data_IF_711093387976
#
_entry.id   IF_711093387976
#
_cell.length_a   1.000
_cell.length_b   1.000
_cell.length_c   1.000
_cell.angle_alpha   90.00
_cell.angle_beta   90.00
_cell.angle_gamma   90.00
#
_symmetry.space_group_name_H-M   'P 1'
#
loop_
_entity.id
_entity.type
_entity.pdbx_description
1 polymer ?
#
# COMPACT_ATOMS: atom_id res chain seq x y z
N UNK A 1 -9.58 -23.34 1.47
CA UNK A 1 -9.63 -24.63 2.38
C UNK A 1 -7.61 -24.48 2.44
N UNK A 2 -7.41 -24.52 3.86
CA UNK A 2 -6.14 -24.81 3.83
C UNK A 2 -5.37 -26.11 3.67
N UNK A 3 -3.87 -25.78 2.70
CA UNK A 3 -3.49 -27.19 2.24
C UNK A 3 -2.40 -27.48 3.18
N UNK A 4 -2.92 -27.92 4.46
CA UNK A 4 -1.96 -28.37 5.32
C UNK A 4 -1.76 -29.45 5.48
N UNK A 5 -2.27 -30.73 5.37
CA UNK A 5 -2.03 -31.70 4.86
C UNK A 5 -1.31 -32.63 3.59
N UNK A 6 -0.92 -33.40 3.83
CA UNK A 6 -0.55 -34.39 2.41
C UNK A 6 -2.23 -34.51 1.45
N UNK A 7 -3.07 -35.25 2.56
CA UNK A 7 -4.39 -35.16 1.85
C UNK A 7 -4.99 -34.23 0.97
N UNK A 8 -4.91 -33.07 1.96
CA UNK A 8 -5.50 -32.30 1.56
C UNK A 8 -4.70 -31.68 0.11
N UNK A 9 -3.91 -31.70 0.07
CA UNK A 9 -2.79 -31.16 -0.70
C UNK A 9 -2.91 -32.19 -2.14
N UNK A 10 -2.78 -33.18 -1.95
CA UNK A 10 -2.83 -34.26 -3.56
C UNK A 10 -3.76 -34.77 -4.50
N UNK A 11 -5.39 -33.63 -3.92
CA UNK A 11 -6.18 -33.07 -5.46
C UNK A 11 -5.59 -32.20 -5.83
N UNK A 12 -5.06 -30.99 -5.20
CA UNK A 12 -4.29 -29.96 -6.45
C UNK A 12 -3.57 -30.21 -7.32
N UNK A 13 -2.37 -31.36 -6.94
CA UNK A 13 -1.33 -31.47 -7.03
C UNK A 13 -1.10 -30.83 -9.10
N UNK A 14 -1.99 -31.08 -9.68
CA UNK A 14 -1.50 -30.69 -11.39
C UNK A 14 -1.99 -28.75 -11.56
N UNK A 15 -2.64 -28.43 -10.48
CA UNK A 15 -3.04 -26.94 -9.69
C UNK A 15 -2.08 -26.16 -9.73
N UNK A 16 -1.34 -26.75 -8.72
CA UNK A 16 -0.03 -26.61 -7.73
C UNK A 16 1.05 -26.37 -8.94
N UNK A 17 1.23 -27.75 -9.48
CA UNK A 17 2.53 -27.64 -10.48
C UNK A 17 2.18 -26.47 -11.85
N UNK A 18 1.08 -26.47 -12.33
CA UNK A 18 0.37 -25.47 -12.86
C UNK A 18 0.49 -23.91 -12.62
N UNK A 19 0.58 -23.79 -11.53
CA UNK A 19 0.78 -22.79 -11.04
C UNK A 19 1.90 -21.71 -10.73
N UNK A 20 2.80 -22.69 -10.11
CA UNK A 20 4.33 -22.61 -9.86
C UNK A 20 5.09 -22.62 -10.99
N UNK A 21 4.84 -23.43 -12.31
CA UNK A 21 5.32 -23.37 -13.98
C UNK A 21 5.23 -22.20 -14.28
N UNK A 22 3.91 -21.49 -14.10
CA UNK A 22 3.20 -19.96 -14.91
C UNK A 22 3.89 -18.78 -14.19
N UNK A 23 4.76 -19.25 -12.71
CA UNK A 23 4.47 -17.94 -11.80
C UNK A 23 3.86 -17.54 -11.54
N UNK A 24 2.20 -17.56 -11.18
CA UNK A 24 1.19 -17.57 -11.26
C UNK A 24 0.98 -17.29 -9.37
N UNK A 25 1.92 -18.49 -8.82
CA UNK A 25 1.48 -18.61 -7.47
C UNK A 25 3.52 -18.56 -7.03
N UNK A 26 3.95 -18.06 -6.08
CA UNK A 26 3.38 -17.42 -4.84
C UNK A 26 3.20 -15.82 -6.01
N UNK A 27 1.95 -14.89 -5.77
CA UNK A 27 1.61 -13.72 -6.55
C UNK A 27 3.17 -12.78 -6.46
N UNK A 28 3.51 -12.56 -7.56
CA UNK A 28 4.57 -11.46 -7.47
C UNK A 28 5.07 -10.90 -8.69
N UNK A 29 4.57 -9.81 -8.92
CA UNK A 29 4.36 -8.30 -10.02
C UNK A 29 5.59 -7.89 -10.68
N UNK A 30 6.35 -8.27 -9.20
CA UNK A 30 8.10 -6.71 -10.04
C UNK A 30 8.81 -7.99 -11.32
N UNK A 31 8.91 -7.19 -11.89
CA UNK A 31 10.03 -7.47 -13.06
C UNK A 31 11.34 -7.69 -12.42
N UNK A 32 11.77 -9.33 -12.31
CA UNK A 32 13.34 -9.17 -11.51
C UNK A 32 14.26 -8.92 -12.42
N UNK A 33 14.50 -7.84 -13.35
CA UNK A 33 15.44 -6.81 -13.83
C UNK A 33 15.53 -5.84 -13.51
N UNK A 34 14.78 -5.27 -12.39
CA UNK A 34 14.39 -3.91 -11.89
C UNK A 34 14.65 -3.99 -10.71
N UNK A 35 15.64 -4.09 -9.75
CA UNK A 35 15.88 -3.69 -8.21
C UNK A 35 15.70 -5.17 -7.63
N UNK A 36 15.64 -4.92 -6.03
CA UNK A 36 15.96 -6.73 -5.76
C UNK A 36 15.04 -6.38 -4.02
N UNK A 37 14.23 -6.69 -3.87
CA UNK A 37 13.45 -6.82 -2.45
C UNK A 37 13.98 -8.14 -1.75
N UNK A 38 13.71 -7.27 -0.24
CA UNK A 38 13.51 -8.24 0.73
C UNK A 38 12.08 -9.63 0.70
N UNK A 39 11.17 -8.82 0.20
CA UNK A 39 9.60 -9.61 0.23
C UNK A 39 9.25 -9.70 -0.92
N UNK A 40 10.42 -10.58 -1.42
CA UNK A 40 9.48 -10.97 -2.94
C UNK A 40 9.85 -12.94 -3.13
N UNK A 41 8.55 -13.22 -2.57
CA UNK A 41 8.30 -14.64 -2.34
C UNK A 41 8.30 -15.69 -3.09
N UNK A 42 8.93 -15.06 -4.73
CA UNK A 42 9.12 -15.97 -6.18
C UNK A 42 9.17 -17.36 -5.32
N UNK A 43 9.06 -18.41 -6.41
CA UNK A 43 10.10 -19.20 -6.35
C UNK A 43 11.32 -19.61 -7.65
N UNK A 44 12.39 -20.09 -6.95
CA UNK A 44 13.48 -20.42 -7.45
C UNK A 44 12.97 -21.54 -8.56
N UNK A 45 13.42 -21.50 -10.13
CA UNK A 45 13.61 -22.35 -10.77
C UNK A 45 13.68 -24.09 -10.04
N UNK A 46 14.56 -24.08 -9.65
CA UNK A 46 14.89 -25.25 -8.70
C UNK A 46 13.87 -26.09 -7.85
N UNK A 47 12.98 -24.80 -7.32
CA UNK A 47 12.05 -24.69 -6.15
C UNK A 47 10.54 -25.54 -7.33
N UNK A 48 10.83 -24.49 -8.41
CA UNK A 48 9.39 -25.16 -9.04
C UNK A 48 9.62 -26.56 -9.68
N UNK A 49 10.79 -26.56 -10.00
CA UNK A 49 11.50 -28.15 -10.51
C UNK A 49 10.68 -29.21 -9.56
N UNK A 50 11.50 -28.71 -8.40
CA UNK A 50 10.93 -30.22 -7.36
C UNK A 50 9.49 -30.22 -7.51
N UNK A 51 8.45 -28.79 -7.53
CA UNK A 51 6.98 -29.07 -7.18
C UNK A 51 6.58 -29.80 -8.39
N UNK A 52 6.98 -29.39 -9.70
CA UNK A 52 6.74 -29.90 -10.71
C UNK A 52 7.02 -31.32 -10.87
N UNK A 53 8.17 -32.07 -10.70
CA UNK A 53 8.50 -33.79 -10.32
C UNK A 53 7.90 -34.45 -9.40
N UNK A 54 7.19 -33.79 -8.10
CA UNK A 54 6.74 -34.17 -7.45
C UNK A 54 4.99 -34.27 -7.95
N UNK A 55 4.52 -33.64 -8.68
CA UNK A 55 3.52 -34.03 -8.96
C UNK A 55 2.91 -34.82 -10.08
N UNK A 56 4.27 -34.89 -11.11
CA UNK A 56 4.45 -35.87 -12.16
C UNK A 56 4.80 -37.47 -11.84
N UNK A 57 5.04 -37.57 -10.30
CA UNK A 57 5.39 -38.51 -9.96
C UNK A 57 3.92 -39.38 -8.98
N UNK A 58 2.92 -37.92 -9.42
CA UNK A 58 1.48 -38.60 -8.71
C UNK A 58 1.70 -38.03 -7.24
N UNK A 59 2.33 -37.24 -6.45
CA UNK A 59 2.38 -36.88 -5.56
C UNK A 59 2.49 -37.61 -4.34
N UNK A 60 4.03 -38.36 -4.17
CA UNK A 60 4.03 -39.38 -3.59
C UNK A 60 4.13 -38.56 -1.91
N UNK A 61 3.87 -39.41 -0.72
CA UNK A 61 3.86 -38.88 0.86
C UNK A 61 5.40 -38.86 0.65
N UNK A 62 5.87 -37.91 1.46
CA UNK A 62 7.63 -37.79 2.43
C UNK A 62 6.88 -39.02 3.41
N UNK A 63 8.33 -39.45 4.35
CA UNK A 63 8.13 -39.81 5.41
C UNK A 63 7.48 -39.06 6.31
N UNK A 64 7.07 -39.27 7.21
CA UNK A 64 5.90 -38.61 8.37
C UNK A 64 6.78 -37.28 9.29
N UNK A 65 8.11 -38.26 9.39
CA UNK A 65 9.28 -38.05 10.51
C UNK A 65 9.50 -36.59 9.99
N UNK A 66 9.77 -36.58 9.02
CA UNK A 66 10.66 -35.26 8.29
C UNK A 66 9.65 -34.19 7.84
N UNK A 67 8.33 -34.33 8.61
CA UNK A 67 7.13 -33.32 7.96
C UNK A 67 7.22 -32.08 8.56
N UNK A 68 7.43 -31.04 8.98
CA UNK A 68 7.91 -29.65 9.13
C UNK A 68 6.50 -29.86 10.07
N UNK A 69 6.68 -28.87 11.71
CA UNK A 69 6.07 -28.62 12.58
C UNK A 69 4.62 -28.03 11.91
N UNK A 70 3.08 -28.21 11.95
CA UNK A 70 2.20 -27.46 11.34
C UNK A 70 2.55 -25.89 11.95
N UNK A 71 1.94 -25.19 10.52
CA UNK A 71 1.94 -23.42 10.61
C UNK A 71 1.23 -23.18 11.69
N UNK A 72 1.89 -22.38 12.70
CA UNK A 72 1.33 -21.68 13.75
C UNK A 72 0.77 -20.61 12.66
N UNK A 73 -0.48 -20.86 12.44
CA UNK A 73 -1.42 -19.27 11.70
C UNK A 73 -1.46 -18.04 12.85
N UNK A 74 -1.07 -17.28 12.53
CA UNK A 74 -1.36 -16.10 13.87
C UNK A 74 -3.04 -15.51 14.08
N UNK A 75 -3.21 -15.91 14.94
CA UNK A 75 -4.56 -15.66 15.36
C UNK A 75 -4.14 -14.26 15.61
N UNK A 76 -5.40 -12.81 15.09
CA UNK A 76 -5.25 -11.88 15.50
C UNK A 76 -4.09 -10.75 14.62
N UNK A 77 -3.12 -10.15 15.17
CA UNK A 77 -1.94 -9.19 14.21
C UNK A 77 -0.73 -10.12 14.09
N UNK A 78 -0.51 -10.02 12.81
CA UNK A 78 0.77 -10.40 11.82
C UNK A 78 2.02 -9.30 12.42
N UNK A 79 1.72 -8.37 13.27
CA UNK A 79 2.92 -7.85 13.69
C UNK A 79 3.06 -8.03 15.64
N UNK A 80 4.09 -7.97 15.79
CA UNK A 80 4.27 -8.47 17.66
C UNK A 80 3.50 -7.84 17.90
N UNK A 81 2.89 -8.18 19.50
CA UNK A 81 1.45 -7.98 20.35
C UNK A 81 1.44 -6.59 20.33
N UNK A 82 0.43 -5.36 19.54
CA UNK A 82 0.49 -3.93 19.74
C UNK A 82 0.42 -3.74 21.21
N UNK A 83 1.07 -2.65 21.38
CA UNK A 83 1.14 -1.97 22.68
C UNK A 83 -0.03 -0.49 22.65
N UNK A 84 -0.44 -0.45 21.50
CA UNK A 84 -2.01 0.19 21.32
C UNK A 84 -2.90 -0.37 20.52
N UNK A 85 -3.83 -0.39 20.46
CA UNK A 85 -5.30 -0.66 19.58
C UNK A 85 -5.92 0.61 19.28
N UNK A 86 -6.12 1.24 18.12
CA UNK A 86 -6.91 2.11 18.04
C UNK A 86 -8.17 1.67 16.93
N UNK A 87 -9.49 1.72 17.57
CA UNK A 87 -10.54 1.45 16.89
C UNK A 87 -11.06 2.50 16.80
N UNK A 88 -11.70 2.66 15.20
CA UNK A 88 -12.90 3.40 14.56
C UNK A 88 -14.28 2.87 15.70
N UNK A 89 -14.96 4.21 16.59
CA UNK A 89 -15.69 3.96 17.43
C UNK A 89 -17.27 3.40 16.62
N UNK A 90 -17.69 3.39 15.79
CA UNK A 90 -18.52 3.21 15.13
C UNK A 90 -18.58 2.23 13.93
N UNK A 91 -19.24 1.63 14.00
CA UNK A 91 -19.53 0.77 12.48
C UNK A 91 -20.38 1.42 11.34
N UNK A 92 -20.17 1.22 10.38
CA UNK A 92 -20.61 1.82 9.42
C UNK A 92 -21.02 0.89 8.80
N UNK A 93 -22.51 1.87 8.37
CA UNK A 93 -23.58 0.33 7.62
C UNK A 93 -23.41 0.74 6.10
N UNK A 94 -23.49 -0.46 5.30
CA UNK A 94 -23.47 -0.35 4.11
C UNK A 94 -24.36 -0.52 3.08
N UNK A 95 -25.12 0.25 2.38
CA UNK A 95 -26.32 -0.09 0.97
C UNK A 95 -25.69 -1.59 0.67
N UNK A 96 -26.64 -2.13 0.39
CA UNK A 96 -26.67 -3.93 -0.25
C UNK A 96 -26.01 -3.58 -1.58
N UNK A 97 -26.47 -2.38 -2.59
CA UNK A 97 -26.36 -2.22 -3.71
C UNK A 97 -25.84 -0.87 -3.75
N UNK A 98 -25.23 -0.67 -4.95
CA UNK A 98 -24.51 1.18 -5.34
C UNK A 98 -23.06 1.38 -4.86
N UNK A 99 -22.62 2.37 -5.16
CA UNK A 99 -21.56 2.78 -4.75
C UNK A 99 -21.17 3.89 -3.30
N UNK A 100 -20.16 3.28 -2.61
CA UNK A 100 -19.92 3.78 -1.44
C UNK A 100 -19.07 5.18 -1.58
N UNK A 101 -18.93 6.14 -1.16
CA UNK A 101 -18.40 7.65 -1.35
C UNK A 101 -17.21 6.89 0.44
N UNK A 102 -16.47 8.06 -0.12
CA UNK A 102 -15.01 7.77 0.59
C UNK A 102 -15.89 7.70 2.20
N UNK A 103 -15.20 7.14 3.07
CA UNK A 103 -15.81 7.42 4.06
C UNK A 103 -14.75 7.49 5.40
N UNK A 104 -14.43 8.63 6.12
CA UNK A 104 -13.95 9.22 7.65
C UNK A 104 -14.17 9.19 8.40
N UNK A 105 -13.78 8.40 9.18
CA UNK A 105 -13.84 8.60 10.91
C UNK A 105 -12.49 8.80 11.46
N UNK A 106 -12.43 10.06 12.14
CA UNK A 106 -11.53 10.87 13.55
C UNK A 106 -11.51 10.32 14.55
N UNK A 107 -10.38 8.88 15.06
CA UNK A 107 -10.23 8.63 16.15
C UNK A 107 -9.29 9.81 16.69
N UNK A 108 -9.24 9.81 18.25
CA UNK A 108 -7.92 10.83 18.60
C UNK A 108 -7.29 9.27 19.70
N UNK A 109 -6.05 10.06 19.25
CA UNK A 109 -4.85 9.12 20.19
C UNK A 109 -5.05 9.05 21.65
N UNK A 110 -5.20 10.27 21.88
CA UNK A 110 -4.73 10.17 23.60
C UNK A 110 -3.88 10.48 24.40
N UNK A 111 -2.70 10.57 22.84
CA UNK A 111 -1.43 10.69 23.74
C UNK A 111 -1.33 12.02 23.99
N UNK A 112 -0.35 11.94 25.50
CA UNK A 112 0.12 13.08 26.19
C UNK A 112 1.44 13.44 25.66
N UNK A 113 2.41 12.48 25.25
CA UNK A 113 3.93 12.63 24.65
C UNK A 113 4.03 11.91 23.35
N UNK A 114 4.62 12.19 22.85
CA UNK A 114 5.61 11.65 20.96
C UNK A 114 5.56 10.34 21.25
N UNK A 115 4.52 9.75 20.31
CA UNK A 115 4.81 8.04 20.27
C UNK A 115 5.93 7.68 18.69
N UNK A 116 6.50 7.02 18.67
CA UNK A 116 7.58 5.72 17.82
C UNK A 116 6.62 4.96 17.22
N UNK A 117 6.24 4.60 16.05
CA UNK A 117 5.57 3.19 15.54
C UNK A 117 6.51 2.82 14.81
N UNK A 118 6.78 1.88 14.75
CA UNK A 118 8.17 0.78 14.88
C UNK A 118 6.92 -0.22 13.63
N UNK A 119 6.09 -0.62 14.41
CA UNK A 119 5.43 -1.45 13.50
C UNK A 119 3.74 -1.20 13.70
N UNK A 120 2.68 -1.13 12.21
CA UNK A 120 1.90 -1.19 12.40
C UNK A 120 1.00 -1.93 11.24
N UNK A 121 -0.37 -2.30 11.53
CA UNK A 121 -1.06 -3.19 11.02
C UNK A 121 -2.59 -2.46 10.69
N UNK A 122 -3.42 -2.60 10.09
CA UNK A 122 -4.86 -2.26 9.53
C UNK A 122 -5.28 -3.69 9.73
N UNK A 123 -6.27 -3.74 10.37
CA UNK A 123 -7.51 -4.87 10.98
C UNK A 123 -8.46 -4.83 10.36
N UNK A 124 -9.28 -5.09 9.28
CA UNK A 124 -11.23 -4.31 9.40
C UNK A 124 -11.34 -6.00 9.93
N UNK A 125 -12.43 -5.44 10.86
CA UNK A 125 -13.50 -6.56 11.15
C UNK A 125 -14.17 -7.63 9.86
N UNK A 126 -14.19 -6.99 8.35
CA UNK A 126 -14.53 -7.86 7.34
C UNK A 126 -13.35 -7.65 6.04
N UNK A 127 -12.46 -8.51 6.35
CA UNK A 127 -11.60 -8.60 5.49
C UNK A 127 -12.24 -8.46 3.95
N UNK A 128 -13.17 -9.16 3.85
CA UNK A 128 -13.77 -9.58 2.24
C UNK A 128 -14.27 -8.00 2.06
N UNK A 129 -14.60 -6.99 2.79
CA UNK A 129 -15.55 -5.75 2.69
C UNK A 129 -14.92 -4.47 2.65
N UNK A 130 -13.21 -4.82 2.19
CA UNK A 130 -12.40 -3.57 2.59
C UNK A 130 -11.53 -3.08 1.36
N UNK A 131 -11.79 -2.52 0.48
CA UNK A 131 -11.32 -2.24 -0.55
C UNK A 131 -9.59 -1.92 -0.47
N UNK A 132 -9.56 -0.04 0.25
CA UNK A 132 -8.49 -0.42 0.77
C UNK A 132 -8.90 1.06 2.00
N UNK A 133 -7.52 1.34 2.96
CA UNK A 133 -7.23 2.09 3.89
C UNK A 133 -6.77 2.86 4.10
N UNK A 134 -6.63 4.29 4.40
CA UNK A 134 -5.72 4.89 4.20
C UNK A 134 -5.84 5.55 5.67
N UNK A 135 -4.64 5.37 6.94
CA UNK A 135 -4.66 5.77 8.29
C UNK A 135 -3.39 7.20 8.21
N UNK A 136 -4.41 8.60 8.17
CA UNK A 136 -3.60 9.43 8.35
C UNK A 136 -3.26 10.08 9.70
N UNK A 137 -2.16 10.44 9.94
CA UNK A 137 -1.74 11.25 11.25
C UNK A 137 -1.63 12.71 11.46
N UNK A 138 -3.11 13.07 12.21
CA UNK A 138 -3.54 14.85 12.15
C UNK A 138 -3.00 15.41 13.38
N UNK A 139 -1.95 16.00 13.00
CA UNK A 139 -1.40 16.58 14.27
C UNK A 139 -2.29 17.81 14.99
N UNK A 140 -1.89 18.27 16.10
CA UNK A 140 -3.06 19.18 16.54
C UNK A 140 -3.49 20.31 15.99
N UNK A 141 -1.69 20.73 15.32
CA UNK A 141 -1.74 22.05 14.79
C UNK A 141 -2.54 21.81 13.56
N UNK A 142 -2.93 20.82 12.94
CA UNK A 142 -3.48 20.67 11.60
C UNK A 142 -4.78 21.25 11.52
N UNK A 143 -5.03 21.97 10.43
CA UNK A 143 -6.21 22.68 10.00
C UNK A 143 -7.21 21.58 9.56
N UNK A 144 -6.78 20.18 8.97
CA UNK A 144 -7.65 19.57 8.37
C UNK A 144 -8.85 19.10 8.88
N UNK A 145 -9.51 18.73 8.29
CA UNK A 145 -10.97 17.94 8.70
C UNK A 145 -11.30 18.28 10.38
N UNK A 146 -10.71 19.67 10.70
CA UNK A 146 -10.61 19.89 12.42
C UNK A 146 -12.17 20.32 12.95
N UNK A 147 -12.96 20.85 12.05
CA UNK A 147 -14.23 21.16 12.35
C UNK A 147 -15.53 20.18 11.49
N UNK A 148 -14.94 18.54 11.24
CA UNK A 148 -15.31 17.18 11.05
C UNK A 148 -15.97 16.88 11.98
N UNK A 149 -16.95 15.95 12.20
CA UNK A 149 -17.64 15.16 13.64
C UNK A 149 -16.30 14.38 13.73
N UNK A 150 -15.97 14.14 15.17
CA UNK A 150 -15.14 13.10 15.53
C UNK A 150 -15.81 11.67 16.85
N UNK A 151 -15.05 10.58 16.00
CA UNK A 151 -15.47 9.30 16.23
C UNK A 151 -16.75 9.14 15.57
N UNK A 152 -17.08 9.88 14.68
CA UNK A 152 -18.48 9.35 13.70
C UNK A 152 -18.02 9.54 12.38
N UNK A 153 -18.61 8.23 11.49
CA UNK A 153 -18.43 7.95 9.88
C UNK A 153 -19.07 9.45 9.63
N UNK A 154 -18.20 9.68 8.68
CA UNK A 154 -18.68 10.66 7.50
C UNK A 154 -18.23 10.75 6.35
N UNK A 155 -18.66 11.17 5.37
CA UNK A 155 -18.47 11.44 3.47
C UNK A 155 -18.09 12.61 3.61
N UNK A 156 -17.65 12.88 2.10
CA UNK A 156 -17.55 14.59 1.85
C UNK A 156 -18.83 14.83 1.68
N UNK A 157 -19.70 14.33 0.58
CA UNK A 157 -21.07 14.71 0.77
C UNK A 157 -21.99 14.65 1.65
N UNK A 158 -21.53 14.25 2.98
CA UNK A 158 -22.26 14.52 3.86
C UNK A 158 -21.74 15.97 4.91
N UNK A 159 -20.98 16.00 4.65
CA UNK A 159 -20.35 18.05 5.28
C UNK A 159 -21.15 19.17 4.58
N UNK A 160 -21.74 19.56 5.52
CA UNK A 160 -22.41 20.62 5.37
C UNK A 160 -21.76 21.99 4.46
N UNK A 161 -20.56 22.11 5.13
CA UNK A 161 -19.42 22.85 4.77
C UNK A 161 -18.85 22.68 4.06
N UNK A 162 -18.87 23.62 2.82
CA UNK A 162 -18.03 24.17 1.31
C UNK A 162 -16.15 23.52 1.57
N UNK A 163 -15.91 24.26 2.39
CA UNK A 163 -14.67 23.76 3.06
C UNK A 163 -14.39 23.15 3.27
N UNK A 164 -15.09 22.50 4.59
CA UNK A 164 -15.06 20.92 4.70
C UNK A 164 -14.77 20.00 3.79
N UNK A 165 -16.01 19.89 2.90
CA UNK A 165 -16.14 19.08 1.60
C UNK A 165 -14.39 19.06 0.85
N UNK A 166 -14.36 20.13 0.83
CA UNK A 166 -12.70 20.51 -0.16
C UNK A 166 -11.76 19.40 0.76
N UNK A 167 -11.55 19.77 1.92
CA UNK A 167 -10.82 19.05 2.62
C UNK A 167 -10.47 17.91 2.89
N UNK A 168 -11.66 17.42 2.50
CA UNK A 168 -12.30 15.72 2.43
C UNK A 168 -11.68 15.35 1.37
N UNK A 169 -10.79 16.25 0.33
CA UNK A 169 -10.81 15.52 -1.43
C UNK A 169 -8.93 15.70 -1.37
N UNK A 170 -8.37 16.18 -0.17
CA UNK A 170 -6.90 16.48 0.09
C UNK A 170 -6.19 17.07 1.03
N UNK A 171 -4.68 15.70 1.42
CA UNK A 171 -4.46 16.28 2.65
C UNK A 171 -2.57 16.20 2.75
N UNK A 172 -2.77 17.33 3.40
CA UNK A 172 -0.88 17.33 3.22
C UNK A 172 -0.25 16.59 4.85
N UNK A 173 -1.28 16.29 4.99
CA UNK A 173 -1.43 15.15 6.42
C UNK A 173 -0.05 13.81 6.17
N UNK A 174 0.44 13.84 7.26
CA UNK A 174 1.53 12.30 6.92
C UNK A 174 0.55 11.03 6.85
N UNK A 175 0.91 9.78 6.60
CA UNK A 175 -0.11 8.66 6.70
C UNK A 175 0.83 7.70 7.61
N UNK A 176 0.65 7.28 8.59
CA UNK A 176 0.68 6.20 9.26
C UNK A 176 0.93 4.79 8.80
N UNK A 177 -0.28 4.63 7.73
CA UNK A 177 -0.14 3.10 6.81
C UNK A 177 -1.23 3.11 5.69
N UNK A 178 -0.92 2.03 4.64
CA UNK A 178 -1.71 2.30 3.95
C UNK A 178 -2.09 0.54 3.56
N UNK A 179 -3.40 0.10 3.72
CA UNK A 179 -4.10 -1.33 3.56
C UNK A 179 -4.51 -1.28 2.25
N UNK A 180 -4.44 -2.42 1.37
CA UNK A 180 -5.35 -2.79 0.44
C UNK A 180 -5.13 -4.43 0.35
N UNK A 181 -6.10 -5.24 -0.36
CA UNK A 181 -6.41 -6.73 -0.57
C UNK A 181 -4.68 -7.09 -1.26
N UNK A 182 -4.19 -8.06 -0.23
CA UNK A 182 -2.73 -8.56 -0.79
C UNK A 182 -1.45 -7.57 0.44
N UNK A 183 -2.01 -6.36 0.62
CA UNK A 183 -1.21 -5.65 1.56
C UNK A 183 -0.68 -6.58 2.94
N UNK A 184 1.33 -6.51 3.26
CA UNK A 184 1.60 -6.90 4.24
C UNK A 184 1.50 -5.72 5.25
N UNK A 185 1.60 -6.13 6.51
CA UNK A 185 2.01 -4.94 7.74
C UNK A 185 2.93 -4.07 7.59
N UNK A 186 3.40 -3.06 7.90
CA UNK A 186 4.77 -2.17 7.93
C UNK A 186 5.17 -2.32 9.04
N UNK A 187 6.47 -2.69 9.20
CA UNK A 187 7.23 -2.65 10.32
C UNK A 187 8.48 -2.34 9.63
N UNK A 188 9.73 -1.66 10.04
CA UNK A 188 10.78 -1.44 9.75
C UNK A 188 11.80 -1.82 10.84
N UNK A 189 13.35 -1.85 10.69
CA UNK A 189 14.18 -2.60 11.73
C UNK A 189 14.17 -1.34 13.15
N UNK A 190 14.90 -1.31 13.75
CA UNK A 190 15.65 -1.10 15.02
C UNK A 190 16.34 0.19 14.61
N UNK A 191 16.10 1.21 15.11
CA UNK A 191 16.18 2.67 14.98
C UNK A 191 15.30 3.39 14.02
N UNK A 192 14.65 3.32 13.53
CA UNK A 192 13.27 3.23 12.60
C UNK A 192 12.02 3.72 12.99
N UNK A 193 11.67 4.42 12.87
CA UNK A 193 9.77 4.32 13.02
C UNK A 193 9.15 5.72 12.66
N UNK A 194 7.78 5.88 12.27
CA UNK A 194 6.98 6.62 12.01
C UNK A 194 6.86 7.42 13.32
N UNK A 195 6.32 8.94 13.21
CA UNK A 195 6.48 9.84 14.47
C UNK A 195 4.95 10.39 14.27
N UNK A 196 4.16 10.09 16.00
CA UNK A 196 3.01 10.74 16.17
C UNK A 196 3.56 11.60 16.76
N UNK A 197 3.21 13.30 16.83
CA UNK A 197 3.14 13.97 18.11
C UNK A 197 2.06 13.69 18.96
N UNK A 198 2.00 14.14 20.23
CA UNK A 198 0.73 14.23 21.37
C UNK A 198 -0.21 15.14 20.59
N UNK A 199 -1.18 14.57 21.45
CA UNK A 199 -2.54 15.19 20.96
C UNK A 199 -2.97 15.10 19.79
N UNK A 200 -2.84 13.86 19.10
CA UNK A 200 -2.69 13.93 17.27
C UNK A 200 -4.47 13.34 17.20
N UNK A 201 -4.83 13.06 16.13
CA UNK A 201 -5.79 12.27 15.84
C UNK A 201 -5.47 11.34 14.65
N UNK A 202 -5.82 10.02 14.51
CA UNK A 202 -5.84 8.97 13.54
C UNK A 202 -7.02 9.23 13.01
N UNK A 203 -6.56 9.80 11.26
CA UNK A 203 -7.80 10.16 10.19
C UNK A 203 -8.13 8.56 9.52
N UNK A 204 -9.20 7.89 9.41
CA UNK A 204 -9.43 6.52 8.80
C UNK A 204 -10.08 7.16 7.78
N UNK A 205 -9.40 7.25 6.55
CA UNK A 205 -10.00 7.48 4.78
C UNK A 205 -10.19 5.77 4.51
N UNK A 206 -11.52 5.33 4.20
CA UNK A 206 -11.83 4.18 3.96
C UNK A 206 -12.60 4.16 2.96
N UNK A 207 -12.47 3.34 1.58
CA UNK A 207 -12.86 2.95 0.71
C UNK A 207 -13.67 1.61 0.94
N UNK A 208 -15.17 0.99 1.64
CA UNK A 208 -15.10 0.41 2.18
C UNK A 208 -16.53 -0.64 1.20
N UNK A 209 -16.95 -1.93 1.72
CA UNK A 209 -18.44 -2.79 1.88
C UNK A 209 -18.75 -2.74 2.90
N UNK A 210 -18.13 -2.91 4.20
CA UNK A 210 -18.89 -3.02 5.83
C UNK A 210 -17.49 -2.89 6.83
N UNK A 211 -17.55 -2.09 7.72
CA UNK A 211 -17.73 -2.30 9.26
C UNK A 211 -16.39 -2.34 10.18
N UNK A 212 -16.55 -2.15 11.25
CA UNK A 212 -15.35 -1.45 12.46
C UNK A 212 -13.95 -1.46 12.00
N UNK A 213 -13.34 -0.83 11.75
CA UNK A 213 -11.64 -1.10 11.71
C UNK A 213 -10.69 -0.87 12.33
N UNK A 214 -10.22 -1.50 12.98
CA UNK A 214 -9.08 -1.14 13.89
C UNK A 214 -6.93 -1.30 13.39
N UNK A 215 -6.35 -0.08 14.03
CA UNK A 215 -4.95 0.03 13.54
C UNK A 215 -4.42 -0.43 15.28
N UNK A 216 -3.41 -2.02 15.00
CA UNK A 216 -2.38 -1.87 16.03
C UNK A 216 -1.15 -1.15 15.85
N UNK A 217 -0.48 -0.69 16.88
CA UNK A 217 0.99 -0.14 16.82
C UNK A 217 1.81 -0.88 17.91
N UNK A 218 3.02 -1.16 16.95
CA UNK A 218 3.98 -1.23 18.36
C UNK A 218 4.86 -0.33 18.30
N UNK A 219 5.35 0.02 19.38
CA UNK A 219 6.56 1.04 19.89
C UNK A 219 7.55 0.92 19.84
N UNK A 220 8.42 2.00 19.54
CA UNK A 220 10.08 1.62 19.43
C UNK A 220 10.24 1.77 20.76
N UNK A 221 11.21 0.83 21.37
CA UNK A 221 11.90 0.61 22.42
C UNK A 221 12.16 1.54 22.97
N UNK A 222 13.28 2.36 21.79
CA UNK A 222 14.88 3.69 22.11
C UNK A 222 14.22 4.49 20.91
N UNK A 223 14.75 5.55 21.46
CA UNK A 223 14.47 6.83 20.31
C UNK A 223 14.82 6.61 19.11
N UNK A 224 14.33 6.97 17.88
CA UNK A 224 14.77 6.40 17.12
C UNK A 224 15.44 7.26 16.02
N UNK A 225 16.91 6.97 15.38
CA UNK A 225 17.52 7.64 14.65
C UNK A 225 17.11 8.30 13.52
N UNK A 226 16.12 7.33 12.59
CA UNK A 226 15.65 7.86 11.55
C UNK A 226 14.06 7.99 12.15
N UNK A 227 13.22 9.07 11.34
CA UNK A 227 11.78 9.12 11.19
C UNK A 227 11.78 8.49 9.68
N UNK A 228 10.20 8.01 9.48
CA UNK A 228 9.39 7.53 8.33
C UNK A 228 8.73 8.13 8.04
N UNK A 229 9.05 8.32 6.36
CA UNK A 229 7.65 9.22 5.80
C UNK A 229 6.93 8.46 4.46
N UNK A 230 6.09 8.66 4.67
CA UNK A 230 5.48 8.07 2.96
C UNK A 230 5.21 9.18 2.16
N UNK A 231 5.13 8.90 1.29
CA UNK A 231 5.67 10.35 -0.44
C UNK A 231 4.92 9.67 -0.79
N UNK A 232 4.07 10.23 -1.57
CA UNK A 232 3.64 10.13 -2.86
C UNK A 232 3.67 11.13 -4.31
N UNK A 233 4.07 10.24 -5.37
CA UNK A 233 4.16 10.60 -6.65
C UNK A 233 2.85 10.49 -7.58
N UNK A 234 1.70 11.40 -7.09
CA UNK A 234 1.01 11.38 -7.88
C UNK A 234 0.05 12.20 -9.03
N UNK A 235 -1.10 12.39 -10.05
CA UNK A 235 -1.24 12.87 -10.38
C UNK A 235 -2.96 13.58 -9.61
N UNK A 236 -2.60 14.00 -8.85
CA UNK A 236 -4.09 14.75 -7.97
C UNK A 236 -4.46 15.71 -8.46
N UNK A 237 -3.77 16.02 -9.20
CA UNK A 237 -4.07 17.49 -9.97
C UNK A 237 -4.33 17.61 -12.02
N UNK A 238 -3.85 16.67 -12.29
CA UNK A 238 -4.09 16.70 -13.55
C UNK A 238 -5.16 15.44 -14.39
N UNK A 239 -6.11 15.73 -15.13
CA UNK A 239 -6.71 14.70 -15.27
C UNK A 239 -6.26 13.56 -16.30
N UNK A 240 -6.81 12.36 -15.96
CA UNK A 240 -6.30 11.41 -16.57
C UNK A 240 -7.42 10.80 -18.26
N UNK A 241 -7.28 11.85 -19.18
CA UNK A 241 -8.11 11.68 -19.90
C UNK A 241 -7.74 10.23 -20.94
N UNK A 242 -8.01 8.92 -20.42
CA UNK A 242 -7.66 7.62 -20.92
C UNK A 242 -9.07 7.63 -22.04
N UNK A 243 -8.66 7.47 -23.47
CA UNK A 243 -9.37 7.21 -24.80
C UNK A 243 -10.15 5.75 -24.67
N UNK A 244 -11.64 5.74 -25.15
CA UNK A 244 -12.09 4.73 -25.20
C UNK A 244 -11.36 3.47 -25.82
N UNK A 245 -11.20 2.31 -25.32
CA UNK A 245 -10.98 1.30 -26.34
C UNK A 245 -9.04 1.27 -26.42
N UNK A 246 -8.29 2.32 -25.20
CA UNK A 246 -7.08 2.11 -25.60
C UNK A 246 -6.12 1.15 -24.35
N UNK A 247 -5.44 0.58 -25.59
CA UNK A 247 -5.03 -0.77 -24.57
C UNK A 247 -3.93 -0.25 -24.08
N UNK A 248 -3.15 0.10 -24.34
CA UNK A 248 -1.80 0.77 -23.75
C UNK A 248 -1.47 2.44 -23.46
N UNK A 249 -2.46 2.95 -22.58
CA UNK A 249 -2.47 4.34 -22.53
C UNK A 249 -1.40 4.75 -20.96
N UNK A 250 -0.52 5.61 -21.68
CA UNK A 250 0.62 5.63 -20.87
C UNK A 250 0.52 7.59 -20.46
N UNK A 251 0.99 7.19 -18.65
CA UNK A 251 0.67 8.63 -17.82
C UNK A 251 1.98 8.79 -16.89
N UNK A 252 2.59 9.67 -17.04
CA UNK A 252 3.36 10.02 -16.00
C UNK A 252 3.59 11.05 -15.11
N UNK A 253 4.28 11.14 -14.19
CA UNK A 253 4.38 12.27 -12.57
C UNK A 253 5.77 12.27 -12.53
N UNK A 254 6.55 13.98 -12.04
CA UNK A 254 7.99 13.78 -11.59
C UNK A 254 8.09 14.54 -10.41
N UNK A 255 9.05 13.91 -9.84
CA UNK A 255 9.01 14.70 -8.48
C UNK A 255 10.38 15.31 -7.98
N UNK A 256 11.16 16.15 -7.62
CA UNK A 256 12.54 16.12 -6.93
C UNK A 256 12.22 16.31 -5.80
N UNK A 257 13.59 15.51 -4.85
CA UNK A 257 13.77 15.03 -3.58
C UNK A 257 14.34 16.48 -3.04
N UNK A 258 13.58 17.68 -2.39
CA UNK A 258 14.49 18.70 -1.65
C UNK A 258 15.30 18.05 -0.75
N UNK A 259 15.56 17.63 -0.15
CA UNK A 259 16.77 16.88 0.79
C UNK A 259 17.29 15.29 0.87
N UNK A 260 18.71 14.78 1.27
CA UNK A 260 18.67 13.34 1.55
C UNK A 260 17.45 13.08 2.23
N UNK A 261 17.34 11.52 1.46
CA UNK A 261 16.66 10.21 1.81
C UNK A 261 16.96 8.88 1.83
N UNK A 262 16.47 8.42 2.50
CA UNK A 262 17.03 6.81 2.13
C UNK A 262 15.69 5.94 1.86
N UNK A 263 15.43 6.10 0.64
CA UNK A 263 14.44 5.02 0.21
C UNK A 263 14.58 3.58 0.77
N UNK A 264 13.24 3.28 0.89
CA UNK A 264 12.82 2.06 1.89
C UNK A 264 12.24 1.23 0.92
N UNK A 265 11.28 1.59 0.09
CA UNK A 265 9.54 0.81 -0.51
C UNK A 265 8.95 1.58 -1.28
N UNK A 266 8.40 0.82 -2.24
CA UNK A 266 6.91 1.18 -2.58
C UNK A 266 5.83 0.70 -2.88
N UNK A 267 5.00 1.25 -2.71
CA UNK A 267 3.65 0.77 -3.37
C UNK A 267 2.66 1.74 -4.32
N UNK A 268 2.68 1.04 -5.17
CA UNK A 268 1.95 1.47 -6.88
C UNK A 268 0.38 1.18 -6.63
N UNK A 269 -0.10 2.31 -6.77
CA UNK A 269 -1.75 2.25 -6.59
C UNK A 269 -2.38 2.80 -7.95
N UNK A 270 -3.26 2.00 -8.33
CA UNK A 270 -4.19 2.11 -9.57
C UNK A 270 -5.31 1.52 -9.65
N UNK A 271 -6.53 1.79 -10.27
CA UNK A 271 -7.73 0.85 -10.36
C UNK A 271 -7.72 0.18 -11.82
N UNK A 272 -8.82 -0.34 -11.82
CA UNK A 272 -9.45 -1.72 -12.58
C UNK A 272 -8.44 -1.89 -13.90
N UNK A 273 -8.11 -0.73 -14.46
CA UNK A 273 -7.76 -0.44 -15.61
C UNK A 273 -6.10 -1.02 -15.52
N UNK A 274 -5.43 -0.59 -14.63
CA UNK A 274 -4.06 -0.72 -14.11
C UNK A 274 -3.34 -1.99 -14.64
N UNK A 275 -2.38 -1.53 -15.84
CA UNK A 275 -1.40 -2.87 -16.22
C UNK A 275 -0.29 -2.94 -15.73
N UNK A 276 0.56 -1.58 -15.86
CA UNK A 276 1.80 -1.15 -15.28
C UNK A 276 2.08 -0.65 -14.66
N UNK A 277 2.89 -0.26 -13.60
CA UNK A 277 3.18 0.69 -13.09
C UNK A 277 4.74 0.43 -12.92
N UNK A 278 5.71 1.86 -12.83
CA UNK A 278 7.19 1.86 -12.64
C UNK A 278 7.67 2.78 -11.85
N UNK A 279 8.60 2.93 -11.05
CA UNK A 279 9.57 3.81 -10.67
C UNK A 279 10.88 4.35 -10.91
N UNK A 280 11.09 5.35 -11.20
CA UNK A 280 12.39 5.67 -12.02
C UNK A 280 13.13 6.77 -11.22
N UNK A 281 14.50 6.90 -11.30
CA UNK A 281 15.45 7.98 -11.27
C UNK A 281 15.46 8.60 -12.63
N UNK A 282 15.29 9.54 -12.98
CA UNK A 282 15.83 10.46 -14.18
C UNK A 282 16.75 11.14 -13.98
N UNK A 283 18.40 10.79 -14.27
CA UNK A 283 19.61 11.40 -14.35
C UNK A 283 20.18 12.48 -15.12
N UNK A 284 20.63 13.61 -14.76
CA UNK A 284 20.52 14.96 -15.13
C UNK A 284 20.38 15.02 -16.71
N UNK A 285 21.51 13.45 -17.32
CA UNK A 285 21.68 13.59 -18.64
C UNK A 285 20.20 12.72 -19.77
N UNK A 286 18.97 12.60 -18.88
CA UNK A 286 18.01 12.46 -19.50
C UNK A 286 17.52 11.14 -19.49
N UNK A 287 18.85 10.22 -19.03
CA UNK A 287 18.73 8.50 -18.67
C UNK A 287 18.15 8.49 -17.79
N UNK A 288 17.46 7.37 -17.96
CA UNK A 288 16.28 6.47 -16.92
C UNK A 288 16.85 5.34 -16.63
N UNK A 289 17.50 5.29 -14.87
CA UNK A 289 17.40 4.34 -14.28
C UNK A 289 15.73 3.64 -13.03
N UNK A 290 15.64 2.60 -13.85
CA UNK A 290 14.55 1.94 -13.32
C UNK A 290 14.43 0.78 -11.80
N UNK A 291 13.97 1.71 -10.97
CA UNK A 291 14.00 0.88 -9.75
C UNK A 291 12.94 0.03 -9.76
N UNK A 292 12.04 -0.01 -10.04
CA UNK A 292 10.96 -1.02 -9.95
C UNK A 292 10.06 -0.69 -11.18
N UNK A 293 9.58 -2.08 -11.76
CA UNK A 293 8.70 -2.25 -12.81
C UNK A 293 8.10 -3.25 -12.38
N UNK A 294 6.80 -3.00 -12.04
CA UNK A 294 5.46 -3.80 -11.74
C UNK A 294 4.38 -4.15 -13.13
N UNK A 295 4.23 -5.44 -13.10
CA UNK A 295 2.82 -5.76 -14.25
C UNK A 295 1.91 -5.99 -13.26
N UNK A 296 0.93 -4.84 -12.99
CA UNK A 296 -0.30 -4.27 -12.18
C UNK A 296 -1.12 -5.31 -12.18
N UNK A 297 -1.78 -5.91 -11.02
CA UNK A 297 -2.59 -6.48 -10.57
C UNK A 297 -3.36 -6.02 -9.52
N UNK A 298 -4.65 -5.47 -9.99
CA UNK A 298 -5.33 -4.86 -8.85
C UNK A 298 -6.01 -5.70 -7.77
N UNK A 299 -6.00 -6.87 -7.76
CA UNK A 299 -6.48 -7.86 -6.74
C UNK A 299 -5.09 -8.17 -5.75
N UNK A 300 -4.19 -7.62 -6.31
CA UNK A 300 -2.88 -7.93 -5.53
C UNK A 300 -1.97 -6.21 -5.51
N UNK A 301 -2.27 -5.72 -4.77
CA UNK A 301 -1.92 -4.56 -4.19
C UNK A 301 -0.55 -4.51 -3.13
N UNK A 302 0.75 -4.52 -3.72
CA UNK A 302 1.79 -5.36 -3.12
C UNK A 302 2.74 -4.31 -2.99
N UNK A 303 3.42 -4.41 -1.30
CA UNK A 303 4.31 -3.23 -1.14
C UNK A 303 5.76 -4.05 -1.78
N UNK A 304 6.69 -3.20 -2.17
CA UNK A 304 7.58 -3.95 -2.57
C UNK A 304 8.97 -3.10 -1.84
N UNK A 305 9.30 -3.98 -1.05
CA UNK A 305 10.48 -3.68 0.24
C UNK A 305 11.86 -3.55 -0.24
N UNK A 306 12.58 -2.77 -0.66
CA UNK A 306 14.13 -2.82 -1.27
C UNK A 306 15.05 -3.64 0.12
N UNK A 307 15.57 -4.92 -0.83
CA UNK A 307 16.25 -5.58 -0.17
C UNK A 307 17.75 -4.70 0.28
N UNK A 308 17.80 -3.54 0.03
CA UNK A 308 18.72 -2.65 0.52
C UNK A 308 18.42 -1.52 -0.07
N UNK A 309 17.72 -0.86 1.26
CA UNK A 309 17.87 0.91 1.08
C UNK A 309 18.83 1.71 0.68
N UNK A 310 18.38 2.55 -0.21
CA UNK A 310 19.06 3.20 -1.14
C UNK A 310 19.11 5.14 -0.74
N UNK A 311 20.50 5.23 -0.06
CA UNK A 311 20.34 6.66 -0.35
C UNK A 311 20.01 7.82 -1.45
N UNK A 312 19.31 8.35 -1.11
CA UNK A 312 19.05 9.48 -2.34
C UNK A 312 19.38 10.73 -1.55
N UNK A 313 19.92 11.31 -3.21
CA UNK A 313 20.43 12.87 -2.64
C UNK A 313 19.57 14.22 -2.49
N UNK A 314 19.74 15.28 -2.01
CA UNK A 314 18.80 16.45 -2.32
C UNK A 314 19.07 16.59 -3.95
N UNK A 315 18.05 17.36 -4.48
CA UNK A 315 18.09 17.09 -6.02
C UNK A 315 17.51 15.75 -7.10
N UNK A 316 18.04 14.53 -6.33
CA UNK A 316 17.46 13.36 -7.34
C UNK A 316 15.81 13.51 -7.75
N UNK A 317 15.98 13.40 -9.15
CA UNK A 317 14.58 13.45 -9.59
C UNK A 317 14.40 12.21 -9.96
N UNK A 318 13.01 11.64 -8.78
CA UNK A 318 11.90 10.60 -9.07
C UNK A 318 11.23 10.82 -9.78
N UNK A 319 10.50 9.52 -10.88
CA UNK A 319 9.57 9.72 -11.69
C UNK A 319 8.60 8.29 -11.66
N UNK A 320 7.37 8.74 -11.53
CA UNK A 320 6.57 7.26 -11.97
C UNK A 320 5.94 7.25 -12.69
N UNK A 321 5.38 6.50 -13.44
CA UNK A 321 4.77 5.62 -14.57
C UNK A 321 3.68 4.64 -15.06
N UNK A 322 2.41 5.08 -15.42
CA UNK A 322 1.85 4.35 -14.76
C UNK A 322 1.24 3.66 -16.56
N UNK A 323 0.90 2.52 -16.89
CA UNK A 323 0.20 2.04 -18.02
C UNK A 323 -1.18 1.75 -17.69
N UNK A 324 -2.53 1.94 -18.86
CA UNK A 324 -3.83 1.76 -18.71
C UNK A 324 -4.69 0.66 -19.69
N UNK A 325 -5.18 -0.45 -19.94
CA UNK A 325 -5.66 -0.64 -20.15
C UNK A 325 -7.14 -0.63 -20.38
N UNK A 326 -7.60 0.21 -21.09
CA UNK A 326 -9.77 0.62 -21.17
C UNK A 326 -10.02 -0.07 -22.55
N UNK A 327 -9.59 -0.79 -22.93
CA UNK A 327 -9.53 -1.46 -24.08
C UNK A 327 -10.90 -2.70 -23.57
N UNK A 328 -11.40 -3.66 -25.23
CA UNK A 328 -12.58 -4.57 -24.36
C UNK A 328 -11.58 -5.88 -23.94
N UNK A 329 -9.96 -5.87 -24.24
CA UNK A 329 -9.30 -7.22 -24.39
C UNK A 329 -9.09 -7.21 -22.59
N UNK A 330 -9.13 -5.89 -21.94
CA UNK A 330 -9.02 -6.10 -20.09
C UNK A 330 -10.18 -6.47 -19.81
N UNK A 331 -10.10 -7.94 -19.07
CA UNK A 331 -11.21 -8.68 -18.68
C UNK A 331 -12.03 -7.93 -17.08
N UNK A 332 -11.12 -7.06 -16.62
CA UNK A 332 -11.60 -6.04 -15.48
C UNK A 332 -12.16 -4.64 -15.77
N UNK A 333 -12.09 -4.50 -17.17
CA UNK A 333 -12.73 -2.78 -17.74
C UNK A 333 -14.02 -3.09 -17.94
N UNK A 334 -14.69 -2.16 -16.87
CA UNK A 334 -16.33 -2.26 -16.59
C UNK A 334 -17.20 -1.66 -17.95
N UNK A 335 -16.35 -0.99 -18.61
CA UNK A 335 -16.85 -0.15 -19.61
C UNK A 335 -15.62 0.35 -20.65
N UNK A 336 -15.33 -0.61 -21.60
CA UNK A 336 -14.46 0.29 -22.49
C UNK A 336 -14.67 1.36 -23.80
N UNK A 337 -16.30 1.38 -23.80
CA UNK A 337 -16.77 2.59 -24.78
C UNK A 337 -16.80 4.06 -24.50
N UNK A 338 -16.69 4.24 -22.61
CA UNK A 338 -16.67 5.16 -22.18
C UNK A 338 -14.88 5.59 -22.04
N UNK A 339 -14.78 6.92 -21.89
CA UNK A 339 -13.58 7.65 -21.78
C UNK A 339 -13.42 7.87 -19.78
N UNK A 340 -12.21 7.24 -19.33
CA UNK A 340 -11.94 6.79 -17.98
C UNK A 340 -11.28 8.76 -17.50
N UNK A 341 -11.91 8.80 -16.60
CA UNK A 341 -10.88 10.29 -15.82
C UNK A 341 -10.58 9.96 -14.54
N UNK A 342 -9.56 10.83 -13.65
CA UNK A 342 -9.45 10.45 -12.08
C UNK A 342 -10.61 10.60 -11.66
N UNK A 343 -10.38 9.60 -10.78
CA UNK A 343 -11.35 9.48 -9.53
C UNK A 343 -11.39 8.58 -8.53
N UNK A 344 -12.19 8.86 -7.20
CA UNK A 344 -12.33 8.00 -6.10
C UNK A 344 -12.88 6.01 -6.06
N UNK A 345 -13.65 6.28 -7.39
CA UNK A 345 -14.20 5.18 -7.89
C UNK A 345 -13.62 4.18 -8.32
N UNK A 346 -13.22 2.65 -8.07
CA UNK A 346 -12.78 2.08 -8.98
C UNK A 346 -13.14 1.84 -10.43
N UNK A 347 -13.97 2.19 -11.28
CA UNK A 347 -14.50 2.22 -12.32
C UNK A 347 -14.25 3.70 -12.74
N UNK A 348 -13.12 4.75 -12.25
CA UNK A 348 -12.47 5.82 -12.64
C UNK A 348 -11.25 5.22 -12.66
N UNK A 349 -9.87 5.94 -12.50
CA UNK A 349 -8.87 5.57 -12.40
C UNK A 349 -7.59 6.75 -11.32
N UNK A 350 -6.87 5.97 -10.89
CA UNK A 350 -5.98 6.99 -10.34
C UNK A 350 -4.71 6.44 -10.92
N UNK A 351 -3.51 7.46 -10.37
CA UNK A 351 -2.04 7.36 -10.41
C UNK A 351 -1.65 8.08 -9.38
N UNK A 352 -1.21 6.54 -8.41
CA UNK A 352 -0.55 7.29 -7.44
C UNK A 352 0.51 5.90 -7.01
N UNK A 353 1.52 6.66 -7.04
CA UNK A 353 3.04 5.69 -6.58
C UNK A 353 3.53 6.39 -5.18
N UNK A 354 3.09 5.63 -4.09
CA UNK A 354 3.78 6.10 -3.03
C UNK A 354 4.94 5.38 -2.44
N UNK A 355 5.68 5.76 -1.73
CA UNK A 355 7.17 5.19 -1.30
C UNK A 355 7.43 5.49 -0.16
N UNK A 356 8.33 5.19 0.73
CA UNK A 356 8.63 5.07 1.87
C UNK A 356 10.13 5.67 1.91
N UNK A 357 10.08 6.47 3.00
CA UNK A 357 12.28 7.61 2.77
C UNK A 357 11.91 7.52 4.49
N UNK A 358 13.67 6.96 4.77
CA UNK A 358 13.86 7.68 5.97
C UNK A 358 14.88 8.34 6.11
N UNK A 359 14.47 9.50 7.47
CA UNK A 359 15.23 10.99 7.14
C UNK A 359 15.38 10.87 8.87
N UNK A 360 16.77 11.89 9.29
CA UNK A 360 17.16 11.69 10.80
C UNK A 360 15.88 12.30 11.38
N UNK A 361 15.55 11.85 12.68
CA UNK A 361 14.59 11.91 13.63
C UNK A 361 13.73 13.13 14.08
N UNK A 362 14.87 14.38 14.12
CA UNK A 362 14.46 15.51 14.15
C UNK A 362 13.91 16.52 13.07
N UNK A 363 13.86 15.53 11.98
CA UNK A 363 13.61 16.29 10.50
C UNK A 363 11.72 16.10 11.00
N UNK A 364 10.82 16.91 10.77
CA UNK A 364 9.75 16.97 10.45
C UNK A 364 9.36 17.17 9.06
N UNK A 365 8.03 17.14 8.43
CA UNK A 365 7.95 16.45 7.22
C UNK A 365 7.45 18.29 6.51
N UNK A 366 7.07 19.12 6.71
CA UNK A 366 7.72 20.11 6.46
C UNK A 366 8.92 20.91 6.22
N UNK A 367 9.80 20.73 7.29
CA UNK A 367 11.04 21.11 6.74
C UNK A 367 11.92 20.04 6.02
N UNK A 368 11.77 18.68 5.63
CA UNK A 368 11.95 18.33 4.46
C UNK A 368 11.68 18.54 3.47
N UNK A 369 10.80 19.17 3.31
CA UNK A 369 10.16 20.14 2.00
C UNK A 369 10.83 21.08 1.92
N UNK A 370 11.43 21.89 2.57
CA UNK A 370 12.29 23.37 2.60
C UNK A 370 13.43 22.71 2.29
N UNK A 371 13.96 23.48 1.14
CA UNK A 371 15.75 23.10 0.46
C UNK A 371 16.46 24.16 1.70
N UNK A 372 17.59 23.47 2.51
CA UNK A 372 18.11 24.46 2.90
C UNK A 372 19.05 24.92 1.77
N UNK A 373 19.02 26.40 2.20
CA UNK A 373 20.03 27.77 0.94
C UNK A 373 21.56 26.82 1.40
N UNK A 374 22.02 26.44 0.21
CA UNK A 374 23.43 25.52 0.09
C UNK A 374 23.95 27.17 0.42
N UNK A 375 24.73 27.00 1.37
CA UNK A 375 26.26 27.92 2.04
C UNK A 375 26.87 27.79 0.27
#
# INVERSE_FOLDING_TARGET
MPLVTHDDTKPWTSAIAKDAKSRKMPPWFADPRFGSFANDPSLTAQQIETLVKWADAKAPAGNPQDAPPLPRWTDGWNIPPPDLILKMPRPVSIPAEGDVEYTYEIVPTGFAEDRWVQASEVRPSSRGNVHHAVVYIRPPDSKWLREAPVGVPFTASSLQDEKLRHEASSTESDMLLVYAPGSSPDSWPDGMAKFIPPHSDLVFQMHYTTNQTSVGMVFAKDKPKQRIFTLQLANDHDTIPIPPGADNYRVEVQGTLPNDATLLSFFPHMHLRGKRFEYNIVHPDKTIETLLRVNYDFYWQLSYKLAQPRLLKAGTRLQAVAWYDNSRNNPHNPDPEAAVQWGDQTYNEMMVGFFDVAVPANLDKWHFFRRSKRD
#
